data_IF_276880728256
#
_entry.id   IF_276880728256
#
_cell.length_a   1.000
_cell.length_b   1.000
_cell.length_c   1.000
_cell.angle_alpha   90.00
_cell.angle_beta   90.00
_cell.angle_gamma   90.00
#
_symmetry.space_group_name_H-M   'P 1'
#
loop_
_entity.id
_entity.type
_entity.pdbx_description
1 polymer ?
#
# COMPACT_ATOMS: atom_id res chain seq x y z
N UNK A 1 -37.19 39.58 -17.40
CA UNK A 1 -38.01 39.75 -18.83
C UNK A 1 -36.48 38.71 -19.79
N UNK A 2 -37.08 37.80 -19.99
CA UNK A 2 -35.89 37.17 -21.25
C UNK A 2 -37.39 36.09 -22.69
N UNK A 3 -37.12 37.18 -23.84
CA UNK A 3 -37.86 36.07 -24.71
C UNK A 3 -37.15 34.75 -25.45
N UNK A 4 -38.10 34.35 -25.60
CA UNK A 4 -38.33 33.13 -26.88
C UNK A 4 -37.14 32.56 -26.82
N UNK A 5 -37.57 30.68 -26.92
CA UNK A 5 -38.59 30.17 -27.99
C UNK A 5 -38.53 29.76 -29.42
N UNK A 6 -37.96 28.83 -29.51
CA UNK A 6 -38.65 27.47 -31.10
C UNK A 6 -37.89 26.48 -31.41
N UNK A 7 -37.83 25.51 -32.49
CA UNK A 7 -38.05 24.09 -31.63
C UNK A 7 -37.21 22.92 -32.90
N UNK A 8 -37.72 21.74 -32.51
CA UNK A 8 -36.58 21.06 -33.31
C UNK A 8 -37.43 19.71 -33.31
N UNK A 9 -37.73 19.67 -34.38
CA UNK A 9 -38.70 18.20 -35.11
C UNK A 9 -38.66 16.63 -34.53
N UNK A 10 -39.82 16.45 -34.37
CA UNK A 10 -40.35 15.01 -34.63
C UNK A 10 -39.26 14.17 -35.53
N UNK A 11 -38.85 12.50 -35.66
CA UNK A 11 -40.43 11.43 -35.21
C UNK A 11 -40.05 10.04 -34.92
N UNK A 12 -41.41 9.43 -34.36
CA UNK A 12 -41.59 8.36 -34.42
C UNK A 12 -41.24 7.17 -34.57
N UNK A 13 -41.12 6.75 -33.54
CA UNK A 13 -41.35 5.18 -33.21
C UNK A 13 -41.87 3.98 -34.62
N UNK A 14 -40.97 3.27 -34.37
CA UNK A 14 -40.94 1.78 -35.31
C UNK A 14 -40.63 0.88 -34.19
N UNK A 15 -41.66 0.01 -33.63
CA UNK A 15 -42.32 -1.24 -33.04
C UNK A 15 -41.47 -2.51 -33.96
N UNK A 16 -40.52 -3.25 -33.04
CA UNK A 16 -40.34 -4.77 -33.19
C UNK A 16 -40.62 -5.70 -31.74
N UNK A 17 -42.09 -6.56 -31.87
CA UNK A 17 -42.03 -7.19 -31.17
C UNK A 17 -41.16 -8.57 -30.50
N UNK A 18 -40.75 -8.84 -29.05
CA UNK A 18 -40.54 -10.18 -28.98
C UNK A 18 -40.76 -10.41 -27.77
N UNK A 19 -41.19 -11.27 -27.84
CA UNK A 19 -41.89 -12.43 -26.91
C UNK A 19 -40.73 -13.15 -26.03
N UNK A 20 -40.79 -13.02 -24.66
CA UNK A 20 -40.01 -14.68 -23.94
C UNK A 20 -39.88 -13.29 -22.77
N UNK A 21 -40.69 -13.95 -21.56
CA UNK A 21 -40.47 -13.63 -20.10
C UNK A 21 -40.57 -14.82 -19.50
N UNK A 22 -39.76 -15.34 -18.43
CA UNK A 22 -39.58 -16.40 -17.74
C UNK A 22 -37.77 -16.64 -17.25
N UNK A 23 -37.60 -16.39 -15.78
CA UNK A 23 -36.93 -15.90 -14.67
C UNK A 23 -35.14 -16.85 -14.49
N UNK A 24 -34.21 -15.79 -14.27
CA UNK A 24 -33.17 -16.31 -13.77
C UNK A 24 -32.08 -15.44 -13.74
N UNK A 25 -32.00 -14.95 -12.16
CA UNK A 25 -31.00 -14.46 -11.23
C UNK A 25 -29.83 -13.36 -11.82
N UNK A 26 -29.73 -12.39 -10.56
CA UNK A 26 -28.63 -11.44 -11.28
C UNK A 26 -27.03 -11.73 -11.13
N UNK A 27 -26.35 -11.43 -11.91
CA UNK A 27 -24.97 -11.89 -11.82
C UNK A 27 -24.60 -10.64 -12.79
N UNK A 28 -24.29 -9.39 -12.24
CA UNK A 28 -23.00 -8.78 -12.62
C UNK A 28 -21.87 -9.10 -13.19
N UNK A 29 -22.04 -9.11 -14.57
CA UNK A 29 -20.52 -9.65 -15.06
C UNK A 29 -19.74 -8.57 -15.78
N UNK A 30 -18.85 -8.50 -15.52
CA UNK A 30 -17.70 -7.36 -15.42
C UNK A 30 -17.20 -7.89 -17.12
N UNK A 31 -17.64 -6.36 -18.10
CA UNK A 31 -17.14 -6.81 -18.96
C UNK A 31 -16.08 -5.73 -19.38
N UNK A 32 -14.42 -5.90 -19.35
CA UNK A 32 -13.22 -5.21 -20.15
C UNK A 32 -13.88 -5.70 -21.35
N UNK A 33 -12.45 -5.24 -22.13
CA UNK A 33 -11.85 -4.51 -22.14
C UNK A 33 -11.63 -3.55 -23.52
N UNK A 34 -10.89 -2.39 -23.26
CA UNK A 34 -10.31 -1.54 -23.80
C UNK A 34 -9.34 -0.76 -24.18
N UNK A 35 -7.83 -1.22 -24.76
CA UNK A 35 -6.97 -1.53 -24.50
C UNK A 35 -6.11 0.27 -24.96
N UNK A 36 -4.39 -0.04 -24.52
CA UNK A 36 -3.51 0.86 -25.19
C UNK A 36 -3.21 2.25 -24.48
N UNK A 37 -2.83 2.04 -23.24
CA UNK A 37 -1.35 2.63 -23.04
C UNK A 37 -0.45 1.81 -21.74
N UNK A 38 0.57 1.93 -22.49
CA UNK A 38 2.00 0.67 -21.90
C UNK A 38 2.05 -0.25 -20.92
N UNK A 39 2.50 -1.35 -20.73
CA UNK A 39 2.92 -2.16 -19.48
C UNK A 39 3.71 -1.71 -18.61
N UNK A 40 3.26 -0.47 -17.67
CA UNK A 40 3.28 -0.64 -16.30
C UNK A 40 1.88 -0.16 -15.91
N UNK A 41 1.23 -1.53 -15.60
CA UNK A 41 -0.17 -1.46 -15.24
C UNK A 41 -0.30 -2.57 -14.33
N UNK A 42 0.27 -3.44 -13.58
CA UNK A 42 -0.20 -4.36 -12.94
C UNK A 42 -0.02 -4.26 -11.59
N UNK A 43 0.96 -3.32 -10.78
CA UNK A 43 1.24 -3.27 -9.49
C UNK A 43 1.01 -1.35 -8.85
N UNK A 44 0.80 -0.63 -9.77
CA UNK A 44 0.64 0.93 -9.51
C UNK A 44 -1.08 0.98 -8.86
N UNK A 45 -1.04 0.65 -7.71
CA UNK A 45 -1.61 0.57 -6.62
C UNK A 45 -2.19 2.50 -6.18
N UNK A 46 -2.74 3.43 -7.06
CA UNK A 46 -2.55 4.64 -6.80
C UNK A 46 -4.16 4.82 -5.41
N UNK A 47 -4.01 3.84 -4.86
CA UNK A 47 -4.98 4.21 -3.71
C UNK A 47 -4.58 2.77 -2.49
N UNK A 48 -3.95 3.66 -1.24
CA UNK A 48 -4.16 2.45 -0.05
C UNK A 48 -5.24 1.38 0.44
N UNK A 49 -5.30 0.43 0.67
CA UNK A 49 -6.23 -0.67 1.29
C UNK A 49 -6.07 -0.15 2.72
N UNK A 50 -7.26 -0.11 3.71
CA UNK A 50 -7.47 0.64 5.05
C UNK A 50 -6.78 -0.39 6.20
N UNK A 51 -6.15 -1.34 5.97
CA UNK A 51 -4.97 -2.17 6.89
C UNK A 51 -3.78 -0.70 6.72
N UNK A 52 -3.62 -0.54 5.38
CA UNK A 52 -2.39 0.19 4.82
C UNK A 52 -2.38 1.57 5.66
N UNK A 53 -3.58 2.25 5.35
CA UNK A 53 -3.96 3.53 5.66
C UNK A 53 -3.68 3.90 7.36
N UNK A 54 -4.17 2.73 7.74
CA UNK A 54 -3.86 2.29 9.32
C UNK A 54 -2.24 2.40 9.46
N UNK A 55 -1.94 1.70 9.00
CA UNK A 55 -0.38 1.18 9.54
C UNK A 55 0.41 3.25 9.08
N UNK A 56 0.20 3.43 7.96
CA UNK A 56 0.65 4.80 7.39
C UNK A 56 0.31 5.63 8.70
N UNK A 57 -1.12 6.18 9.17
CA UNK A 57 -1.65 6.99 10.21
C UNK A 57 -0.60 6.81 11.66
N UNK A 58 -0.89 5.63 11.72
CA UNK A 58 0.24 5.15 12.99
C UNK A 58 1.31 5.53 12.64
N UNK A 59 2.20 5.27 12.10
CA UNK A 59 3.47 5.85 12.08
C UNK A 59 4.19 6.86 11.85
N UNK A 60 2.93 7.56 11.01
CA UNK A 60 2.98 9.34 10.99
C UNK A 60 2.86 9.79 12.22
N UNK A 61 2.26 9.59 12.93
CA UNK A 61 2.12 10.10 14.17
C UNK A 61 3.36 9.91 15.26
N UNK A 62 4.02 8.73 14.81
CA UNK A 62 4.80 8.22 16.01
C UNK A 62 6.14 8.49 15.52
N UNK A 63 6.50 8.60 14.32
CA UNK A 63 8.04 8.83 13.44
C UNK A 63 8.66 9.88 13.85
N UNK A 64 8.34 10.94 14.77
CA UNK A 64 9.22 11.96 15.13
C UNK A 64 9.79 12.67 14.05
N UNK A 65 9.42 13.32 13.11
CA UNK A 65 9.35 13.54 11.57
C UNK A 65 10.73 13.13 10.85
N UNK A 66 10.80 12.07 10.96
CA UNK A 66 11.50 11.43 10.28
C UNK A 66 12.20 11.53 8.73
N UNK A 67 13.08 11.56 8.24
CA UNK A 67 13.10 11.95 6.58
C UNK A 67 12.22 10.47 5.52
N UNK A 68 12.16 9.42 6.43
CA UNK A 68 11.40 8.30 5.65
C UNK A 68 10.64 7.85 7.09
N UNK A 69 9.05 7.86 7.12
CA UNK A 69 8.29 7.49 8.10
C UNK A 69 8.85 6.21 8.24
N UNK A 70 9.04 5.19 7.41
CA UNK A 70 9.20 3.75 7.96
C UNK A 70 10.18 2.90 6.49
N UNK A 71 10.47 1.74 6.36
CA UNK A 71 11.04 1.12 5.89
C UNK A 71 10.19 -0.22 4.90
N UNK A 72 10.29 -0.24 4.18
CA UNK A 72 9.71 -1.78 3.60
C UNK A 72 10.57 -2.33 2.63
N UNK A 73 10.30 -4.00 2.88
CA UNK A 73 11.21 -4.89 2.52
C UNK A 73 11.39 -4.80 1.51
N UNK A 74 10.46 -4.26 0.03
CA UNK A 74 11.47 -3.92 -1.05
C UNK A 74 10.32 -2.79 -1.65
N UNK A 75 10.36 -2.52 -3.17
CA UNK A 75 10.27 -1.65 -3.70
C UNK A 75 8.61 -2.06 -4.45
N UNK A 76 7.93 -3.28 -4.24
CA UNK A 76 6.69 -3.80 -4.26
C UNK A 76 5.58 -3.59 -3.20
N UNK A 77 6.49 -3.56 -2.19
CA UNK A 77 5.92 -3.02 -0.63
C UNK A 77 5.84 -1.57 -0.60
N UNK A 78 6.70 -1.00 -0.84
CA UNK A 78 6.70 0.71 -0.98
C UNK A 78 5.86 1.44 -1.67
N UNK A 79 5.48 0.31 -2.80
CA UNK A 79 4.78 1.51 -3.99
C UNK A 79 3.44 2.03 -3.61
N UNK A 80 2.58 1.34 -3.25
CA UNK A 80 1.25 2.00 -3.13
C UNK A 80 1.18 2.75 -1.79
N UNK A 81 2.15 3.26 -0.97
CA UNK A 81 2.40 4.08 -0.10
C UNK A 81 3.00 5.29 -0.96
N UNK A 82 4.33 5.55 -1.48
CA UNK A 82 5.01 6.23 -2.72
C UNK A 82 3.96 6.86 -3.04
N UNK A 83 3.18 6.08 -4.74
CA UNK A 83 2.38 6.65 -5.44
C UNK A 83 0.48 7.13 -4.99
N UNK A 84 0.36 6.40 -3.91
CA UNK A 84 -0.89 7.11 -3.35
C UNK A 84 -0.96 8.04 -2.56
N UNK A 85 -0.14 8.50 -1.64
CA UNK A 85 -0.08 9.62 -0.48
C UNK A 85 1.51 10.14 -0.60
N UNK A 86 2.43 10.06 -1.60
CA UNK A 86 3.10 10.82 -1.42
C UNK A 86 4.64 10.79 -0.80
N UNK A 87 4.11 9.49 0.35
CA UNK A 87 5.07 8.97 1.41
C UNK A 87 6.65 8.68 1.09
N UNK A 88 7.67 9.39 1.64
CA UNK A 88 8.77 8.70 1.67
C UNK A 88 9.46 7.86 2.72
N UNK A 89 8.37 6.52 1.46
CA UNK A 89 9.02 5.18 2.06
C UNK A 89 10.31 4.60 1.60
N UNK A 90 11.07 4.23 2.57
CA UNK A 90 12.81 3.26 1.97
C UNK A 90 12.63 1.43 1.87
N UNK A 91 12.39 1.79 0.32
CA UNK A 91 12.63 0.16 0.28
C UNK A 91 14.03 -0.40 0.32
N UNK A 92 13.96 -1.52 1.54
CA UNK A 92 15.16 -1.97 1.64
C UNK A 92 15.91 -2.82 0.84
N UNK A 93 15.32 -3.71 -0.43
CA UNK A 93 15.10 -4.08 -1.36
C UNK A 93 15.12 -3.52 -2.95
N UNK A 94 15.25 -4.03 -3.70
CA UNK A 94 15.06 -3.79 -5.46
C UNK A 94 15.39 -3.94 -6.85
N UNK A 95 14.66 -4.34 -7.76
CA UNK A 95 15.77 -4.50 -8.56
C UNK A 95 16.64 -3.12 -9.80
N UNK A 96 16.20 -1.78 -9.34
CA UNK A 96 16.49 -0.64 -9.69
C UNK A 96 17.16 0.47 -8.98
N UNK A 97 17.60 -0.10 -7.79
CA UNK A 97 18.30 1.09 -6.52
C UNK A 97 19.01 -0.11 -5.86
N UNK A 98 19.89 0.64 -5.52
CA UNK A 98 21.37 -0.11 -5.25
C UNK A 98 20.23 -0.50 -3.36
N UNK A 99 20.66 -1.34 -3.12
CA UNK A 99 20.50 -2.10 -1.86
C UNK A 99 20.92 -1.51 -0.43
N UNK A 100 19.83 -1.35 0.16
CA UNK A 100 20.89 -0.51 1.22
C UNK A 100 21.67 -1.38 2.11
N UNK A 101 22.84 -0.73 2.42
CA UNK A 101 23.60 -2.14 4.14
C UNK A 101 22.81 -1.50 5.16
N UNK A 102 23.31 -2.94 5.76
CA UNK A 102 23.42 -2.94 7.44
C UNK A 102 24.19 -1.72 7.74
N UNK A 103 25.52 -1.25 7.14
CA UNK A 103 25.47 -0.10 8.21
C UNK A 103 25.26 1.58 7.70
N UNK A 104 25.03 1.68 6.26
CA UNK A 104 23.73 2.74 6.13
C UNK A 104 21.88 2.70 7.32
N UNK A 105 22.01 1.42 6.89
CA UNK A 105 20.72 1.48 7.83
C UNK A 105 20.94 1.80 9.08
N UNK A 106 21.49 1.51 9.72
CA UNK A 106 21.93 1.53 11.26
C UNK A 106 22.69 3.04 11.74
N UNK A 107 22.61 3.96 10.51
CA UNK A 107 23.31 5.42 11.05
C UNK A 107 22.10 6.11 10.07
N UNK A 108 20.41 5.53 9.35
CA UNK A 108 19.53 6.48 9.34
C UNK A 108 18.72 6.19 10.94
N UNK A 109 18.90 5.04 11.20
CA UNK A 109 18.33 4.66 12.80
C UNK A 109 18.86 5.38 13.67
N UNK A 110 20.02 5.91 13.65
CA UNK A 110 21.03 6.56 14.59
C UNK A 110 20.65 7.98 15.08
N UNK A 111 20.49 8.52 13.64
CA UNK A 111 20.15 9.94 13.07
C UNK A 111 18.45 9.92 13.04
N UNK A 112 17.96 9.13 13.54
CA UNK A 112 16.71 9.31 13.61
C UNK A 112 15.41 9.60 12.22
N UNK A 113 16.86 9.40 11.38
CA UNK A 113 15.89 9.86 9.84
C UNK A 113 14.87 8.58 9.76
N UNK A 114 15.10 7.41 10.40
CA UNK A 114 14.00 6.33 10.41
C UNK A 114 13.92 5.46 11.68
N UNK A 115 12.51 5.28 11.94
CA UNK A 115 12.15 4.64 13.24
C UNK A 115 11.34 3.33 12.70
N UNK A 116 10.85 2.97 11.78
CA UNK A 116 9.94 1.82 11.65
C UNK A 116 10.33 1.15 10.53
N UNK A 117 10.31 0.04 10.87
CA UNK A 117 10.21 -1.17 9.54
C UNK A 117 8.95 -2.05 9.40
N UNK A 118 8.64 -2.07 8.42
CA UNK A 118 7.75 -3.21 7.80
C UNK A 118 8.46 -4.66 7.26
N UNK A 119 8.62 -5.40 7.89
CA UNK A 119 9.50 -6.33 7.50
C UNK A 119 8.80 -8.03 7.89
N UNK A 120 8.50 -8.69 6.38
CA UNK A 120 7.76 -9.99 6.69
C UNK A 120 8.76 -11.46 7.28
N UNK A 121 8.65 -12.33 7.78
CA UNK A 121 8.95 -13.47 8.01
C UNK A 121 10.04 -13.90 6.96
N UNK A 122 10.11 -13.00 5.59
CA UNK A 122 10.82 -13.86 4.88
C UNK A 122 11.93 -12.73 4.76
N UNK A 123 11.82 -11.82 4.35
CA UNK A 123 12.50 -10.74 4.42
C UNK A 123 13.26 -10.74 5.72
N UNK A 124 12.80 -10.95 7.27
CA UNK A 124 13.74 -10.58 8.13
C UNK A 124 14.85 -12.28 8.46
N UNK A 125 14.96 -13.03 7.54
CA UNK A 125 15.49 -14.00 6.94
C UNK A 125 16.58 -14.25 6.12
N UNK A 126 16.00 -13.12 4.80
CA UNK A 126 16.64 -13.15 3.34
C UNK A 126 18.05 -12.43 3.32
N UNK A 127 17.54 -11.21 4.18
CA UNK A 127 18.59 -9.72 4.00
C UNK A 127 19.28 -9.61 5.68
N UNK A 128 20.14 -8.80 5.52
CA UNK A 128 21.48 -8.64 7.00
C UNK A 128 20.59 -7.55 7.69
N UNK A 129 20.21 -6.72 6.91
CA UNK A 129 19.27 -5.79 7.43
C UNK A 129 17.81 -5.91 8.04
N UNK A 130 16.94 -7.10 7.71
CA UNK A 130 15.83 -7.24 8.37
C UNK A 130 16.16 -8.38 9.51
N UNK A 131 17.64 -9.13 9.52
CA UNK A 131 18.11 -10.00 10.33
C UNK A 131 17.89 -9.34 11.45
N UNK A 132 18.90 -8.07 11.38
CA UNK A 132 19.14 -7.16 12.40
C UNK A 132 17.92 -6.47 12.86
N UNK A 133 17.06 -6.33 12.16
CA UNK A 133 16.05 -5.15 12.12
C UNK A 133 15.00 -6.25 13.13
N UNK A 134 14.91 -7.20 12.91
CA UNK A 134 14.10 -8.53 13.76
C UNK A 134 14.82 -8.84 15.29
N UNK A 135 15.97 -8.92 15.39
CA UNK A 135 17.23 -8.69 16.87
C UNK A 135 17.07 -7.57 17.54
N UNK A 136 17.08 -6.23 17.03
CA UNK A 136 17.73 -5.28 17.84
C UNK A 136 16.43 -4.25 17.68
N UNK A 137 15.47 -4.58 17.19
CA UNK A 137 14.07 -3.58 17.29
C UNK A 137 12.99 -4.25 17.58
N UNK A 138 12.03 -3.56 18.50
CA UNK A 138 11.02 -3.62 19.09
C UNK A 138 9.51 -3.93 18.26
N UNK A 139 9.51 -5.16 18.41
CA UNK A 139 7.91 -5.68 17.51
C UNK A 139 6.71 -4.66 18.20
N UNK A 140 5.65 -4.02 17.38
CA UNK A 140 4.77 -3.36 17.11
C UNK A 140 3.61 -4.35 17.31
N UNK A 141 3.02 -3.80 18.02
CA UNK A 141 1.56 -4.73 18.51
C UNK A 141 0.74 -4.34 17.58
N UNK A 142 0.61 -5.49 16.45
CA UNK A 142 -0.62 -5.29 15.50
C UNK A 142 -2.03 -4.39 16.01
N UNK A 143 -2.20 -4.78 16.55
CA UNK A 143 -3.43 -4.14 16.98
C UNK A 143 -3.36 -2.59 17.63
N UNK A 144 -1.98 -1.93 17.26
CA UNK A 144 -1.94 -0.47 17.72
C UNK A 144 -1.77 -0.26 16.09
N UNK A 145 -1.76 -0.66 15.07
CA UNK A 145 -2.07 -0.23 13.76
C UNK A 145 -3.37 0.04 13.25
N UNK A 146 -4.18 -1.40 13.67
CA UNK A 146 -5.39 -1.28 12.94
C UNK A 146 -5.81 -2.86 12.49
N UNK A 147 -5.00 -3.96 13.18
CA UNK A 147 -5.51 -5.03 12.55
C UNK A 147 -5.97 -5.73 13.93
N UNK A 148 -7.49 -5.61 14.01
CA UNK A 148 -8.21 -6.26 14.92
C UNK A 148 -7.88 -7.95 14.72
N UNK A 149 -7.83 -8.44 15.45
CA UNK A 149 -7.73 -10.07 16.22
C UNK A 149 -8.84 -10.87 14.53
N UNK A 150 -8.28 -10.90 13.46
CA UNK A 150 -8.38 -11.77 12.35
C UNK A 150 -8.16 -13.12 12.93
N UNK A 151 -9.19 -13.56 13.42
CA UNK A 151 -8.87 -14.90 13.43
C UNK A 151 -8.40 -16.08 12.47
N UNK A 152 -6.93 -16.49 12.61
CA UNK A 152 -6.90 -16.95 11.48
C UNK A 152 -4.99 -17.44 12.12
N UNK A 153 -4.69 -18.52 12.19
CA UNK A 153 -3.98 -19.24 12.80
C UNK A 153 -2.24 -18.92 11.64
N UNK A 154 -2.21 -18.08 11.04
CA UNK A 154 -1.39 -17.22 10.32
C UNK A 154 -0.78 -16.13 10.56
N UNK A 155 0.18 -15.66 10.88
CA UNK A 155 1.02 -14.21 11.18
C UNK A 155 0.83 -13.55 10.55
N UNK A 156 0.44 -12.42 11.04
CA UNK A 156 0.22 -11.26 10.14
C UNK A 156 1.61 -11.04 9.11
N UNK A 157 1.00 -10.99 7.38
CA UNK A 157 2.24 -11.36 6.77
C UNK A 157 3.36 -10.12 6.13
N UNK A 158 3.16 -9.18 7.38
CA UNK A 158 4.20 -7.89 7.60
C UNK A 158 4.12 -7.89 9.00
N UNK A 159 5.32 -7.43 9.73
CA UNK A 159 5.06 -7.19 11.00
C UNK A 159 5.80 -5.99 11.39
N UNK A 160 5.37 -4.71 11.99
CA UNK A 160 6.14 -3.41 12.57
C UNK A 160 7.20 -3.65 13.34
N UNK A 161 8.35 -3.09 13.03
CA UNK A 161 8.86 -2.68 14.17
C UNK A 161 9.43 -1.23 14.43
N UNK A 162 9.69 -1.13 15.63
CA UNK A 162 10.03 0.27 16.31
C UNK A 162 11.79 0.08 16.26
N UNK A 163 12.66 0.72 15.88
CA UNK A 163 14.17 1.05 15.91
C UNK A 163 14.27 2.39 16.56
N UNK A 164 14.72 2.21 17.73
CA UNK A 164 15.38 3.72 18.39
C UNK A 164 16.60 3.66 18.26
N UNK A 165 17.17 5.27 18.49
CA UNK A 165 18.64 5.31 18.03
C UNK A 165 19.78 4.49 18.28
N UNK A 166 19.23 3.98 20.05
CA UNK A 166 20.14 3.29 21.02
C UNK A 166 19.94 1.48 20.58
N UNK A 167 19.03 1.07 19.18
CA UNK A 167 19.36 0.19 19.08
C UNK A 167 20.15 0.03 18.23
N UNK A 168 20.84 1.07 17.23
CA UNK A 168 21.66 1.46 16.19
C UNK A 168 22.95 0.66 16.86
N UNK A 169 23.30 0.77 17.96
CA UNK A 169 24.77 0.31 18.35
C UNK A 169 24.45 -1.00 19.17
N UNK A 170 23.11 -1.69 18.87
CA UNK A 170 23.30 -3.15 19.11
C UNK A 170 23.99 -4.48 17.83
N UNK A 171 24.59 -5.05 18.67
CA UNK A 171 24.93 -6.47 17.52
C UNK A 171 24.26 -7.58 17.54
#
# INVERSE_FOLDING_TARGET
PLPAGLPTGKPSISHRPGAGGGPGGPTGGDAGPTGGVGAIGRDLRTSLTPAQSELLAYVEKHDGNAKYPFSAENWAAAAPYIYAEGTPVLPLAGMHSTSVTLTEYRHLVASGDIRFALVDAAGAKSSEVGSWIASACAEVDPRAYGATDRGSEKAPAQTLYRCEPSDATSH
#
